data_IF_454479094039
#
_entry.id   IF_454479094039
#
_cell.length_a   1.000
_cell.length_b   1.000
_cell.length_c   1.000
_cell.angle_alpha   90.00
_cell.angle_beta   90.00
_cell.angle_gamma   90.00
#
_symmetry.space_group_name_H-M   'P 1'
#
loop_
_entity.id
_entity.type
_entity.pdbx_description
1 polymer ?
#
# COMPACT_ATOMS: atom_id res chain seq x y z
N UNK A 1 -31.64 -18.21 47.17
CA UNK A 1 -31.33 -18.57 45.79
C UNK A 1 -31.60 -17.17 44.99
N UNK A 2 -31.74 -16.23 45.42
CA UNK A 2 -31.11 -14.76 44.72
C UNK A 2 -30.34 -13.98 44.20
N UNK A 3 -28.98 -14.25 45.38
CA UNK A 3 -27.70 -13.70 45.54
C UNK A 3 -26.91 -14.17 44.53
N UNK A 4 -26.82 -15.06 43.55
CA UNK A 4 -25.47 -15.61 42.30
C UNK A 4 -25.93 -15.28 41.24
N UNK A 5 -26.71 -14.99 40.87
CA UNK A 5 -27.00 -14.55 40.11
C UNK A 5 -26.30 -12.98 38.93
N UNK A 6 -26.10 -12.17 40.33
CA UNK A 6 -25.59 -10.95 39.87
C UNK A 6 -23.89 -11.01 39.53
N UNK A 7 -23.25 -11.56 40.05
CA UNK A 7 -22.26 -12.67 39.45
C UNK A 7 -21.77 -12.73 38.32
N UNK A 8 -22.59 -13.33 37.74
CA UNK A 8 -22.62 -14.03 36.64
C UNK A 8 -22.53 -12.74 35.55
N UNK A 9 -23.39 -12.25 35.89
CA UNK A 9 -23.97 -11.15 34.69
C UNK A 9 -22.75 -10.09 34.80
N UNK A 10 -22.05 -9.58 35.93
CA UNK A 10 -20.82 -9.08 35.76
C UNK A 10 -19.85 -9.01 35.04
N UNK A 11 -19.68 -10.87 34.74
CA UNK A 11 -18.84 -11.94 34.24
C UNK A 11 -18.60 -11.96 32.72
N UNK A 12 -19.86 -11.65 32.28
CA UNK A 12 -20.91 -11.61 31.12
C UNK A 12 -20.58 -10.00 30.46
N UNK A 13 -20.13 -9.05 30.77
CA UNK A 13 -19.83 -8.13 30.77
C UNK A 13 -18.48 -7.73 30.54
N UNK A 14 -17.95 -8.32 31.37
CA UNK A 14 -16.23 -8.15 30.63
C UNK A 14 -15.85 -8.99 29.50
N UNK A 15 -16.43 -9.35 28.99
CA UNK A 15 -16.69 -10.41 27.75
C UNK A 15 -17.32 -9.75 26.35
N UNK A 16 -17.90 -8.66 27.16
CA UNK A 16 -18.40 -7.75 26.08
C UNK A 16 -16.67 -6.87 25.01
N UNK A 17 -16.92 -7.64 23.84
CA UNK A 17 -15.95 -7.41 22.67
C UNK A 17 -14.98 -6.39 22.66
N UNK A 18 -13.80 -6.44 22.39
CA UNK A 18 -13.09 -4.96 21.72
C UNK A 18 -13.95 -4.66 20.28
N UNK A 19 -14.24 -3.48 20.63
CA UNK A 19 -15.04 -2.60 19.06
C UNK A 19 -14.31 -3.01 17.73
N UNK A 20 -15.47 -4.07 17.07
CA UNK A 20 -14.40 -4.03 15.72
C UNK A 20 -14.29 -2.87 15.35
N UNK A 21 -13.19 -2.40 14.29
CA UNK A 21 -13.09 -1.08 14.02
C UNK A 21 -12.66 -0.97 12.25
N UNK A 22 -13.23 -0.24 11.92
CA UNK A 22 -13.09 -0.26 10.16
C UNK A 22 -11.86 0.98 10.31
N UNK A 23 -10.69 0.26 10.01
CA UNK A 23 -9.38 0.38 9.75
C UNK A 23 -8.95 1.73 8.36
N UNK A 24 -9.53 1.04 7.18
CA UNK A 24 -9.55 1.97 6.13
C UNK A 24 -10.80 3.05 5.92
N UNK A 25 -10.55 4.04 5.52
CA UNK A 25 -11.29 5.50 5.05
C UNK A 25 -11.23 5.31 4.01
N UNK A 26 -11.77 4.76 2.88
CA UNK A 26 -11.59 5.40 1.76
C UNK A 26 -12.56 6.57 1.41
N UNK A 27 -11.73 7.62 2.09
CA UNK A 27 -12.77 8.91 2.18
C UNK A 27 -11.10 10.02 2.66
N UNK A 28 -11.59 11.38 2.06
CA UNK A 28 -10.47 12.40 2.02
C UNK A 28 -11.53 13.24 3.03
N UNK A 29 -10.81 13.67 4.46
CA UNK A 29 -11.85 14.46 5.17
C UNK A 29 -11.03 15.93 5.45
N UNK A 30 -11.79 17.29 4.85
CA UNK A 30 -11.04 18.33 5.43
C UNK A 30 -11.90 18.99 6.02
N UNK A 31 -11.70 20.19 7.03
CA UNK A 31 -12.40 21.38 7.71
C UNK A 31 -12.54 22.42 6.62
N UNK A 32 -13.87 23.03 6.57
CA UNK A 32 -14.52 23.75 5.92
C UNK A 32 -15.53 24.61 6.57
N UNK A 33 -14.63 25.86 6.39
CA UNK A 33 -15.75 26.89 6.81
C UNK A 33 -16.89 27.20 6.08
N UNK A 34 -18.16 27.44 6.47
CA UNK A 34 -19.88 27.91 5.97
C UNK A 34 -19.79 28.94 6.36
N UNK A 35 -20.45 29.92 5.77
CA UNK A 35 -20.91 31.64 6.11
C UNK A 35 -22.39 30.92 6.76
N UNK A 36 -23.32 30.45 5.46
CA UNK A 36 -24.26 29.71 5.52
C UNK A 36 -24.11 28.67 5.86
N UNK A 37 -25.28 27.58 6.48
CA UNK A 37 -24.88 26.05 7.08
C UNK A 37 -25.54 25.64 5.37
N UNK A 38 -25.38 24.55 4.80
CA UNK A 38 -25.62 23.59 3.55
C UNK A 38 -26.85 23.12 4.29
N UNK A 39 -27.73 22.80 3.49
CA UNK A 39 -29.03 21.52 3.23
C UNK A 39 -28.08 20.65 2.95
N UNK A 40 -27.89 19.00 4.03
CA UNK A 40 -27.89 18.06 3.67
C UNK A 40 -28.62 17.10 3.22
N UNK A 41 -28.51 15.99 2.71
CA UNK A 41 -29.20 15.12 2.44
C UNK A 41 -28.89 13.56 2.14
N UNK A 42 -29.31 12.73 2.42
CA UNK A 42 -28.60 11.33 2.05
C UNK A 42 -29.41 10.77 1.01
N UNK A 43 -28.25 10.21 0.98
CA UNK A 43 -28.67 9.32 -0.78
C UNK A 43 -28.84 7.56 -0.38
N UNK A 44 -29.30 7.26 -1.35
CA UNK A 44 -29.72 5.25 -0.94
C UNK A 44 -28.10 4.62 -1.07
N UNK A 45 -27.14 5.27 -1.55
CA UNK A 45 -26.05 4.85 -2.15
C UNK A 45 -25.02 5.21 -0.42
N UNK A 46 -25.40 5.60 0.10
CA UNK A 46 -24.61 6.12 1.60
C UNK A 46 -23.87 7.46 1.29
N UNK A 47 -24.06 7.80 0.10
CA UNK A 47 -23.22 9.64 0.00
C UNK A 47 -24.27 10.38 0.75
N UNK A 48 -23.57 11.79 0.02
CA UNK A 48 -24.91 12.85 0.88
C UNK A 48 -24.66 13.86 0.14
N UNK A 49 -25.83 14.22 -0.68
CA UNK A 49 -25.95 15.46 -1.53
C UNK A 49 -26.28 16.83 -0.82
N UNK A 50 -25.14 17.73 -0.78
CA UNK A 50 -25.41 18.91 -0.10
C UNK A 50 -25.91 20.04 -1.42
N UNK A 51 -26.56 21.25 -0.59
CA UNK A 51 -26.99 22.12 -1.25
C UNK A 51 -27.28 23.54 -0.36
N UNK A 52 -26.86 24.51 -0.97
CA UNK A 52 -25.82 25.81 -0.34
C UNK A 52 -26.71 27.14 -0.92
N UNK A 53 -27.18 28.04 -0.61
CA UNK A 53 -27.60 28.89 -0.89
C UNK A 53 -26.74 29.79 -2.09
N UNK A 54 -25.94 29.44 -2.03
CA UNK A 54 -24.80 29.77 -2.83
C UNK A 54 -25.33 28.64 -4.47
N UNK A 55 -25.47 29.35 -5.70
CA UNK A 55 -25.68 28.07 -6.23
C UNK A 55 -24.31 28.12 -7.15
N UNK A 56 -23.02 28.06 -6.94
CA UNK A 56 -21.80 28.09 -7.17
C UNK A 56 -21.36 26.99 -6.30
N UNK A 57 -21.43 27.22 -5.37
CA UNK A 57 -21.04 25.84 -4.20
C UNK A 57 -22.00 24.78 -4.33
N UNK A 58 -23.71 24.75 -4.39
CA UNK A 58 -24.42 23.72 -4.65
C UNK A 58 -23.76 22.96 -6.37
N UNK A 59 -23.01 23.36 -6.96
CA UNK A 59 -22.87 22.90 -8.55
C UNK A 59 -21.39 22.47 -8.54
N UNK A 60 -20.69 22.99 -7.82
CA UNK A 60 -19.62 22.44 -7.48
C UNK A 60 -19.57 20.68 -6.52
N UNK A 61 -20.15 20.99 -5.11
CA UNK A 61 -20.59 19.83 -4.31
C UNK A 61 -20.94 18.91 -5.47
N UNK A 62 -22.17 19.04 -5.95
CA UNK A 62 -22.41 17.52 -7.06
C UNK A 62 -21.85 17.35 -7.90
N UNK A 63 -20.86 17.75 -8.45
CA UNK A 63 -19.62 16.87 -8.94
C UNK A 63 -18.83 16.12 -8.31
N UNK A 64 -19.42 15.67 -6.68
CA UNK A 64 -18.43 14.97 -5.95
C UNK A 64 -18.94 14.38 -5.59
N UNK A 65 -18.43 13.16 -4.66
CA UNK A 65 -19.39 12.26 -4.06
C UNK A 65 -18.58 12.71 -2.63
N UNK A 66 -19.73 12.76 -1.60
CA UNK A 66 -19.66 13.21 -0.24
C UNK A 66 -19.61 12.38 0.28
N UNK A 67 -19.42 11.83 1.73
CA UNK A 67 -19.44 10.45 2.24
C UNK A 67 -19.56 10.78 3.37
N UNK A 68 -19.63 12.23 4.52
CA UNK A 68 -20.01 12.47 5.72
C UNK A 68 -19.88 14.60 5.58
N UNK A 69 -20.86 14.42 6.51
CA UNK A 69 -20.62 15.88 6.92
C UNK A 69 -20.96 16.24 8.34
N UNK A 70 -19.96 16.73 9.16
CA UNK A 70 -20.47 16.78 10.49
C UNK A 70 -19.39 18.17 11.26
N UNK A 71 -20.37 18.52 12.24
CA UNK A 71 -19.77 19.87 12.82
C UNK A 71 -18.66 19.53 13.71
N UNK A 72 -17.51 20.13 13.28
CA UNK A 72 -15.94 20.14 13.83
C UNK A 72 -16.09 21.08 14.99
N UNK A 73 -16.70 22.22 14.36
CA UNK A 73 -16.06 23.58 15.93
C UNK A 73 -17.55 24.33 15.06
N UNK A 74 -18.51 24.28 16.25
CA UNK A 74 -19.60 24.75 16.23
C UNK A 74 -19.61 25.99 16.22
N UNK A 75 -18.70 26.93 16.97
CA UNK A 75 -18.74 28.31 17.75
C UNK A 75 -17.99 28.84 16.28
N UNK A 76 -17.66 28.09 15.27
CA UNK A 76 -16.59 28.74 14.01
C UNK A 76 -17.32 28.65 12.73
N UNK A 77 -18.35 27.77 12.84
CA UNK A 77 -19.00 27.27 11.75
C UNK A 77 -17.94 26.10 11.35
N UNK A 78 -17.10 25.61 11.37
CA UNK A 78 -16.36 24.75 10.72
C UNK A 78 -17.08 23.44 10.62
N UNK A 79 -17.13 22.46 9.55
CA UNK A 79 -17.22 21.16 9.58
C UNK A 79 -16.85 20.48 8.92
N UNK A 80 -15.85 19.42 9.88
CA UNK A 80 -15.44 18.12 8.48
C UNK A 80 -16.19 17.11 7.03
N UNK A 81 -15.90 17.68 6.44
CA UNK A 81 -16.28 17.30 4.79
C UNK A 81 -15.36 15.88 4.63
N UNK A 82 -15.81 14.88 4.58
CA UNK A 82 -15.22 13.48 3.81
C UNK A 82 -15.94 13.64 2.35
N UNK A 83 -14.97 13.33 1.67
CA UNK A 83 -15.15 13.49 0.17
C UNK A 83 -14.03 12.35 -0.92
N UNK A 84 -14.38 12.47 -2.05
CA UNK A 84 -13.60 11.55 -2.38
C UNK A 84 -12.45 12.27 -3.43
N UNK A 85 -12.26 13.15 -3.95
CA UNK A 85 -11.42 14.37 -4.66
C UNK A 85 -11.03 15.46 -4.08
N UNK A 86 -9.40 15.72 -4.26
CA UNK A 86 -9.16 17.01 -3.94
C UNK A 86 -9.28 18.18 -4.88
N UNK A 87 -9.67 17.36 -6.35
CA UNK A 87 -10.50 18.78 -6.67
C UNK A 87 -11.50 19.35 -6.59
N UNK A 88 -12.47 18.97 -5.48
CA UNK A 88 -13.41 19.54 -4.78
C UNK A 88 -12.28 20.99 -3.99
N UNK A 89 -11.68 20.72 -3.69
CA UNK A 89 -11.29 21.74 -3.04
C UNK A 89 -10.23 22.87 -3.77
N UNK A 90 -9.95 22.37 -5.03
CA UNK A 90 -9.10 23.33 -5.83
C UNK A 90 -10.11 24.14 -6.35
N UNK A 91 -11.08 23.53 -6.61
CA UNK A 91 -12.70 24.49 -7.48
C UNK A 91 -12.99 25.49 -6.23
N UNK A 92 -13.22 24.96 -5.15
CA UNK A 92 -14.02 25.72 -4.04
C UNK A 92 -12.71 27.51 -3.98
N UNK A 93 -11.51 27.07 -4.06
CA UNK A 93 -10.55 27.88 -3.25
C UNK A 93 -10.18 28.84 -5.16
N UNK A 94 -10.55 28.32 -6.42
CA UNK A 94 -10.56 29.18 -7.37
C UNK A 94 -11.79 29.89 -7.89
N UNK A 95 -12.94 29.15 -7.40
CA UNK A 95 -14.49 29.91 -8.25
C UNK A 95 -15.28 30.20 -6.73
N UNK A 96 -15.19 29.78 -5.24
CA UNK A 96 -16.03 30.81 -4.06
C UNK A 96 -15.32 31.28 -3.51
N UNK A 97 -16.19 32.44 -3.44
CA UNK A 97 -15.22 33.89 -2.59
C UNK A 97 -14.95 33.46 -0.82
N UNK A 98 -13.80 33.69 -0.59
CA UNK A 98 -13.79 33.28 0.94
C UNK A 98 -14.80 33.64 2.07
N UNK A 99 -15.37 34.41 2.18
CA UNK A 99 -16.87 35.16 2.48
C UNK A 99 -17.98 33.99 2.70
N UNK A 100 -18.26 33.13 1.42
CA UNK A 100 -18.96 32.39 1.72
C UNK A 100 -17.98 30.82 2.06
N UNK A 101 -17.93 30.94 1.64
CA UNK A 101 -16.68 29.37 2.38
C UNK A 101 -15.68 29.47 1.85
N UNK A 102 -14.27 28.38 2.62
CA UNK A 102 -13.03 28.64 2.49
C UNK A 102 -12.59 27.25 3.66
N UNK A 103 -11.90 26.34 2.81
CA UNK A 103 -10.60 25.27 3.60
C UNK A 103 -10.25 26.24 4.54
N UNK A 104 -10.79 24.88 5.83
CA UNK A 104 -10.03 25.88 7.05
C UNK A 104 -8.74 24.81 7.70
N UNK A 105 -7.73 25.48 7.09
CA UNK A 105 -6.30 25.41 7.07
C UNK A 105 -5.96 25.13 8.60
N UNK A 106 -5.63 23.80 9.58
CA UNK A 106 -6.16 23.81 11.02
C UNK A 106 -5.27 22.51 11.51
N UNK A 107 -5.93 22.05 12.20
CA UNK A 107 -5.52 20.51 12.91
C UNK A 107 -6.04 19.28 11.96
N UNK A 108 -6.81 19.55 10.89
CA UNK A 108 -7.53 19.23 10.05
C UNK A 108 -7.12 18.82 8.86
N UNK A 109 -6.60 19.93 8.34
CA UNK A 109 -6.02 20.58 6.81
C UNK A 109 -4.57 21.43 7.33
N UNK A 110 -3.39 20.80 7.29
CA UNK A 110 -2.65 21.69 7.64
C UNK A 110 -1.71 22.31 6.61
N UNK A 111 -2.20 21.74 5.37
CA UNK A 111 -1.49 22.38 4.29
C UNK A 111 -2.66 22.68 2.96
N UNK A 112 -1.89 23.99 2.27
CA UNK A 112 -2.56 24.07 1.17
C UNK A 112 -2.14 23.35 0.09
N UNK A 113 -2.92 22.66 -0.96
CA UNK A 113 -2.98 21.75 -1.37
C UNK A 113 -2.31 22.61 -2.71
N UNK A 114 -0.71 22.14 -2.48
CA UNK A 114 0.40 22.44 -3.84
C UNK A 114 0.56 21.13 -4.58
N UNK A 115 0.04 20.90 -5.97
CA UNK A 115 0.31 19.65 -6.76
C UNK A 115 1.48 20.04 -7.60
N UNK A 116 2.81 19.55 -7.72
CA UNK A 116 3.43 19.31 -8.69
C UNK A 116 4.06 18.54 -9.64
N UNK A 117 4.64 18.27 -10.98
CA UNK A 117 4.92 17.44 -11.30
C UNK A 117 5.18 16.17 -11.01
N UNK A 118 5.06 14.85 -10.63
CA UNK A 118 5.62 13.51 -9.99
C UNK A 118 6.82 13.43 -10.94
N UNK A 119 8.25 13.48 -9.87
CA UNK A 119 9.38 13.47 -10.17
C UNK A 119 9.59 11.69 -11.44
N UNK A 120 10.02 11.93 -12.35
CA UNK A 120 10.50 10.70 -13.40
C UNK A 120 10.90 9.76 -12.79
N UNK A 121 11.92 9.77 -12.06
CA UNK A 121 12.64 9.08 -11.21
C UNK A 121 11.49 7.59 -10.48
N UNK A 122 10.66 8.90 -9.65
CA UNK A 122 9.29 7.79 -8.92
C UNK A 122 8.57 7.44 -10.05
N UNK A 123 8.16 7.87 -11.12
CA UNK A 123 7.32 7.06 -12.30
C UNK A 123 8.07 6.06 -12.83
N UNK A 124 9.58 6.24 -13.46
CA UNK A 124 9.84 4.94 -14.00
C UNK A 124 10.17 3.73 -13.05
N UNK A 125 10.29 4.50 -11.24
CA UNK A 125 10.67 3.28 -10.35
C UNK A 125 9.18 2.89 -10.07
N UNK A 126 7.92 2.87 -10.02
CA UNK A 126 7.20 2.33 -9.39
C UNK A 126 6.15 1.69 -10.73
N UNK A 127 5.44 2.80 -12.36
CA UNK A 127 5.09 2.38 -13.05
C UNK A 127 5.22 1.15 -13.75
N UNK A 128 3.95 0.47 -13.87
CA UNK A 128 3.52 -1.14 -14.27
C UNK A 128 4.11 -1.81 -13.57
N UNK A 129 4.53 -1.39 -12.40
CA UNK A 129 4.88 -2.49 -11.14
C UNK A 129 3.95 -3.04 -10.03
N UNK A 130 4.75 -4.13 -9.43
CA UNK A 130 4.39 -4.54 -8.26
C UNK A 130 5.37 -5.22 -6.98
N UNK A 131 4.56 -4.28 -5.84
CA UNK A 131 5.66 -4.54 -4.80
C UNK A 131 4.61 -5.08 -3.46
N UNK A 132 5.69 -6.28 -2.56
CA UNK A 132 5.44 -6.11 -1.62
C UNK A 132 5.44 -5.38 -0.25
N UNK A 133 4.59 -5.23 0.38
CA UNK A 133 4.71 -5.04 1.89
C UNK A 133 6.07 -5.90 2.40
N UNK A 134 7.19 -5.29 2.91
CA UNK A 134 8.15 -5.95 3.80
C UNK A 134 8.34 -5.33 5.20
N UNK A 135 8.51 -3.99 5.24
CA UNK A 135 8.88 -3.55 6.70
C UNK A 135 8.11 -2.49 7.03
N UNK A 136 8.46 -1.94 8.08
CA UNK A 136 7.97 -1.05 9.15
C UNK A 136 8.12 -0.19 10.08
N UNK A 137 8.21 0.66 10.42
CA UNK A 137 8.95 1.58 11.53
C UNK A 137 7.67 2.68 11.74
N UNK A 138 8.15 2.96 13.51
CA UNK A 138 6.91 3.71 13.71
C UNK A 138 8.17 4.94 14.93
N UNK A 139 7.17 5.98 15.12
CA UNK A 139 7.98 6.76 16.50
C UNK A 139 9.76 6.81 15.60
N UNK A 140 9.86 7.25 14.52
CA UNK A 140 11.05 7.19 14.06
C UNK A 140 11.73 9.18 14.66
N UNK A 141 12.44 9.37 15.55
CA UNK A 141 12.67 10.88 15.80
C UNK A 141 13.22 11.61 14.98
N UNK A 142 13.05 12.53 14.17
CA UNK A 142 13.02 13.37 13.18
C UNK A 142 12.35 12.86 11.83
N UNK A 143 12.89 13.22 10.75
CA UNK A 143 12.41 13.46 9.38
C UNK A 143 13.99 12.86 8.91
N UNK A 144 13.37 11.51 7.87
CA UNK A 144 14.56 10.94 7.27
C UNK A 144 14.26 9.18 6.99
N UNK A 145 15.00 8.63 6.41
CA UNK A 145 14.51 6.77 6.08
C UNK A 145 15.30 6.24 6.92
N UNK A 146 15.74 6.39 7.80
CA UNK A 146 16.45 5.79 8.96
C UNK A 146 15.59 5.09 9.94
N UNK A 147 15.41 3.70 9.64
CA UNK A 147 14.63 3.29 10.16
C UNK A 147 15.56 1.62 10.80
N UNK A 148 16.69 2.37 11.13
CA UNK A 148 17.74 1.20 11.57
C UNK A 148 17.57 0.95 13.07
N UNK A 149 17.16 1.65 14.44
CA UNK A 149 16.67 1.59 15.45
C UNK A 149 15.58 0.86 16.07
N UNK A 150 14.25 0.95 14.70
CA UNK A 150 13.11 0.05 15.23
C UNK A 150 12.21 -0.61 13.71
N UNK A 151 13.04 -1.06 13.18
CA UNK A 151 12.97 -1.42 11.90
C UNK A 151 11.83 -3.32 12.12
N UNK A 152 10.67 -3.07 12.00
CA UNK A 152 10.33 -4.50 11.78
C UNK A 152 9.63 -4.85 10.68
N UNK A 153 9.81 -6.30 10.70
CA UNK A 153 9.73 -6.73 9.36
C UNK A 153 8.01 -7.22 10.10
N UNK A 154 7.60 -7.34 8.26
CA UNK A 154 6.24 -7.92 8.06
C UNK A 154 6.53 -9.71 7.72
N UNK A 155 5.24 -10.50 8.72
CA UNK A 155 5.54 -11.81 8.37
C UNK A 155 5.03 -12.62 7.41
N UNK A 156 5.92 -13.09 6.94
CA UNK A 156 6.22 -14.41 5.61
C UNK A 156 5.06 -14.63 5.35
N UNK A 157 4.00 -14.98 5.78
CA UNK A 157 2.64 -15.14 5.66
C UNK A 157 1.60 -13.87 5.66
N UNK A 158 2.16 -13.10 5.82
CA UNK A 158 1.31 -11.61 5.42
C UNK A 158 1.45 -10.92 4.44
N UNK A 159 0.61 -11.23 3.24
CA UNK A 159 0.33 -10.79 1.76
C UNK A 159 0.12 -9.57 1.44
N UNK A 160 0.46 -8.80 1.69
CA UNK A 160 0.16 -6.84 1.02
C UNK A 160 1.22 -6.69 0.04
N UNK A 161 0.09 -6.58 -1.63
CA UNK A 161 1.22 -6.19 -2.56
C UNK A 161 0.34 -4.76 -2.93
N UNK A 162 1.04 -3.56 -3.59
CA UNK A 162 0.27 -2.52 -4.05
C UNK A 162 1.09 -2.75 -5.54
N UNK A 163 0.31 -2.55 -6.70
CA UNK A 163 0.43 -2.16 -8.17
C UNK A 163 0.58 -0.55 -8.44
N UNK A 164 1.07 -0.28 -8.92
CA UNK A 164 1.05 1.17 -9.62
C UNK A 164 1.51 1.15 -10.71
N UNK A 165 0.44 2.56 -11.20
CA UNK A 165 -0.15 2.96 -12.68
C UNK A 165 0.25 4.34 -12.66
N UNK A 166 1.11 5.01 -14.02
CA UNK A 166 1.10 6.37 -14.17
C UNK A 166 0.11 6.49 -15.50
N UNK A 167 -0.68 7.53 -14.94
CA UNK A 167 -1.53 8.12 -16.12
C UNK A 167 -0.57 9.81 -16.53
N UNK A 168 -0.29 9.98 -17.78
CA UNK A 168 0.46 10.73 -18.64
C UNK A 168 0.19 11.55 -18.34
N UNK A 169 -1.45 11.91 -18.94
CA UNK A 169 -2.42 12.56 -19.31
C UNK A 169 -3.44 13.71 -18.55
N UNK A 170 -2.84 12.99 -16.97
CA UNK A 170 -3.18 13.62 -15.96
C UNK A 170 -2.57 14.03 -15.05
N UNK A 171 -1.30 13.67 -15.02
CA UNK A 171 -0.08 13.32 -14.11
C UNK A 171 -0.59 13.05 -12.90
N UNK A 172 -1.12 11.55 -12.87
CA UNK A 172 -1.57 10.92 -11.86
C UNK A 172 -0.91 9.22 -11.44
N UNK A 173 -0.42 9.29 -10.46
CA UNK A 173 0.08 7.75 -9.90
C UNK A 173 -0.99 7.22 -9.64
N UNK A 174 -1.85 6.20 -9.70
CA UNK A 174 -2.69 5.03 -9.34
C UNK A 174 -2.18 4.28 -8.49
N UNK A 175 -2.20 3.84 -7.26
CA UNK A 175 -2.07 3.18 -6.28
C UNK A 175 -3.27 2.18 -5.61
N UNK A 176 -2.59 0.56 -5.88
CA UNK A 176 -3.83 -0.31 -5.67
C UNK A 176 -3.59 -1.08 -4.94
N UNK A 177 -4.37 -2.22 -4.28
CA UNK A 177 -4.16 -3.56 -3.58
C UNK A 177 -4.50 -4.24 -4.38
N UNK A 178 -3.89 -5.38 -4.67
CA UNK A 178 -4.07 -6.37 -5.86
C UNK A 178 -5.21 -7.65 -5.62
N UNK A 179 -5.33 -7.63 -4.35
CA UNK A 179 -5.97 -8.21 -3.55
C UNK A 179 -6.66 -8.16 -2.21
N UNK A 180 -7.82 -8.35 -1.95
CA UNK A 180 -7.72 -8.12 0.02
C UNK A 180 -6.44 -8.82 0.66
N UNK A 181 -6.55 -7.66 1.39
CA UNK A 181 -5.37 -7.28 2.18
C UNK A 181 -5.76 -8.45 3.41
N UNK A 182 -4.67 -9.43 4.15
CA UNK A 182 -5.33 -9.65 5.75
C UNK A 182 -5.97 -9.91 6.77
N UNK A 183 -6.51 -8.47 6.79
CA UNK A 183 -7.78 -7.65 7.31
C UNK A 183 -9.05 -7.78 6.87
N UNK A 184 -8.64 -8.19 5.16
CA UNK A 184 -9.80 -7.95 4.71
C UNK A 184 -10.07 -6.49 3.85
N UNK A 185 -9.41 -5.85 3.75
CA UNK A 185 -9.52 -4.25 2.89
C UNK A 185 -8.86 -4.48 1.53
N UNK A 186 -9.15 -3.28 1.11
CA UNK A 186 -8.62 -3.30 -0.12
C UNK A 186 -8.92 -1.74 -0.51
N UNK A 187 -7.93 -1.15 -1.49
CA UNK A 187 -8.02 0.27 -1.54
C UNK A 187 -7.77 0.58 -3.37
N UNK A 188 -7.94 1.67 -3.78
CA UNK A 188 -7.47 1.86 -5.08
C UNK A 188 -7.86 4.21 -5.18
N UNK A 189 -6.88 4.44 -4.97
CA UNK A 189 -6.29 5.83 -4.49
C UNK A 189 -5.17 6.27 -5.74
N UNK A 190 -5.12 7.62 -5.90
CA UNK A 190 -4.48 8.37 -7.02
C UNK A 190 -3.68 9.57 -6.16
N UNK A 191 -2.56 9.40 -6.40
CA UNK A 191 -1.32 10.45 -6.18
C UNK A 191 -0.90 11.34 -7.18
N UNK A 192 -0.80 12.59 -6.36
CA UNK A 192 -0.19 13.42 -7.66
C UNK A 192 1.63 14.04 -6.59
N UNK A 193 2.03 14.79 -7.70
CA UNK A 193 3.17 14.83 -7.21
C UNK A 193 3.39 16.25 -5.95
N UNK A 194 3.90 16.13 -4.91
CA UNK A 194 3.74 17.26 -3.63
C UNK A 194 4.25 18.48 -3.97
N UNK A 195 4.93 18.95 -3.03
CA UNK A 195 5.40 20.25 -3.11
C UNK A 195 6.93 20.23 -3.10
N UNK A 196 7.80 19.26 -3.27
CA UNK A 196 8.84 18.97 -3.52
C UNK A 196 9.16 17.76 -4.58
N UNK A 197 10.66 17.16 -5.26
CA UNK A 197 10.29 16.04 -6.13
C UNK A 197 10.26 15.15 -5.51
N UNK A 198 10.62 14.67 -4.19
CA UNK A 198 10.65 13.40 -3.55
C UNK A 198 9.44 13.20 -2.35
N UNK A 199 8.21 13.88 -3.57
CA UNK A 199 7.22 13.83 -2.39
C UNK A 199 5.48 13.68 -3.19
N UNK A 200 4.36 13.22 -2.70
CA UNK A 200 3.48 12.22 -3.28
C UNK A 200 2.40 13.48 -2.41
N UNK A 201 1.21 13.47 -2.37
CA UNK A 201 0.03 13.62 -2.14
C UNK A 201 -1.54 12.96 -2.91
N UNK A 202 -1.83 12.49 -1.78
CA UNK A 202 -3.13 11.82 -2.04
C UNK A 202 -4.29 12.42 -2.42
N UNK A 203 -4.38 12.47 -4.03
CA UNK A 203 -5.52 13.25 -4.63
C UNK A 203 -6.50 12.89 -4.59
N UNK A 204 -6.88 11.69 -4.86
CA UNK A 204 -8.92 10.66 -4.62
C UNK A 204 -8.63 9.18 -4.16
N UNK A 205 -9.54 9.29 -4.21
CA UNK A 205 -10.04 7.80 -3.43
C UNK A 205 -11.22 7.33 -4.11
N UNK A 206 -10.77 6.22 -5.36
CA UNK A 206 -11.62 5.93 -6.27
C UNK A 206 -12.43 4.49 -5.75
N UNK A 207 -12.36 3.83 -4.53
CA UNK A 207 -12.85 2.77 -4.21
C UNK A 207 -12.17 1.96 -2.94
N UNK A 208 -12.60 1.46 -2.20
CA UNK A 208 -12.43 0.82 -0.55
C UNK A 208 -13.43 -0.20 -0.48
N UNK A 209 -13.11 -1.42 -0.01
CA UNK A 209 -13.23 -1.86 1.35
C UNK A 209 -12.75 -2.18 2.23
N UNK A 210 -13.61 -1.52 3.03
CA UNK A 210 -13.07 -1.87 4.63
C UNK A 210 -13.76 -3.05 5.50
N UNK A 211 -13.19 -3.53 5.95
CA UNK A 211 -13.17 -4.77 6.61
C UNK A 211 -12.92 -4.13 8.46
N UNK A 212 -13.73 -4.89 9.45
CA UNK A 212 -14.20 -4.96 10.74
C UNK A 212 -13.03 -5.71 11.04
N UNK A 213 -11.93 -4.69 12.22
CA UNK A 213 -10.51 -5.56 12.54
C UNK A 213 -10.46 -5.02 14.12
N UNK A 214 -9.80 -5.50 14.90
CA UNK A 214 -8.89 -5.56 16.02
C UNK A 214 -7.95 -5.19 16.25
N UNK A 215 -6.91 -4.52 16.87
CA UNK A 215 -6.03 -4.30 17.81
C UNK A 215 -4.94 -6.16 17.91
N UNK A 216 -5.67 -7.10 18.58
CA UNK A 216 -5.34 -8.29 18.65
C UNK A 216 -5.11 -8.71 17.66
N UNK A 217 -5.54 -8.42 16.20
CA UNK A 217 -4.98 -9.32 15.14
C UNK A 217 -3.43 -9.42 14.56
N UNK A 218 -2.78 -9.71 14.05
CA UNK A 218 -1.45 -8.87 13.72
C UNK A 218 -2.04 -8.26 12.48
N UNK A 219 -2.73 -8.32 11.59
CA UNK A 219 -2.77 -7.97 10.82
C UNK A 219 -3.23 -6.45 10.60
N UNK A 220 -3.63 -5.86 11.86
CA UNK A 220 -4.46 -4.64 12.25
C UNK A 220 -3.34 -3.29 12.19
N UNK A 221 -2.31 -3.84 13.11
CA UNK A 221 -1.19 -3.03 13.51
C UNK A 221 -0.17 -2.29 12.11
N UNK A 222 -0.14 -3.80 11.45
CA UNK A 222 0.52 -3.11 9.76
C UNK A 222 -0.49 -2.35 9.04
N UNK A 223 -1.63 -3.07 8.77
CA UNK A 223 -2.18 -2.47 7.93
C UNK A 223 -2.31 -0.72 7.85
N UNK A 224 -2.63 -0.37 9.92
CA UNK A 224 -3.19 0.63 10.59
C UNK A 224 -1.71 1.48 9.43
N UNK A 225 -0.35 1.72 9.57
CA UNK A 225 0.73 2.15 9.50
C UNK A 225 0.91 2.45 7.85
N UNK A 226 0.37 1.50 7.24
CA UNK A 226 0.31 2.24 5.69
C UNK A 226 -1.02 2.46 5.49
N UNK A 227 -2.09 2.83 5.94
CA UNK A 227 -3.27 3.48 5.68
C UNK A 227 -3.01 4.95 6.01
N UNK A 228 -2.48 4.73 7.27
CA UNK A 228 -2.08 5.90 7.97
C UNK A 228 -0.96 6.95 7.40
N UNK A 229 0.25 6.55 6.78
CA UNK A 229 1.03 7.01 5.80
C UNK A 229 0.40 7.50 4.30
N UNK A 230 -0.67 6.57 3.83
CA UNK A 230 -1.57 6.49 3.07
C UNK A 230 -2.83 7.99 2.95
N UNK A 231 -2.87 8.12 4.33
CA UNK A 231 -4.24 9.29 4.53
C UNK A 231 -5.36 8.97 4.58
N UNK A 232 -5.69 7.31 4.13
CA UNK A 232 -6.87 6.52 3.86
C UNK A 232 -7.15 5.89 5.88
N UNK A 233 -6.78 5.97 6.67
CA UNK A 233 -7.43 5.72 7.83
C UNK A 233 -8.57 5.73 8.54
N UNK A 234 -9.27 5.22 9.15
CA UNK A 234 -10.56 5.87 10.10
C UNK A 234 -9.86 6.58 11.16
N UNK A 235 -8.83 6.26 11.57
CA UNK A 235 -8.35 6.06 13.46
C UNK A 235 -7.17 7.78 13.01
N UNK A 236 -8.28 8.76 13.50
CA UNK A 236 -7.13 10.14 13.63
C UNK A 236 -5.60 9.70 13.88
N UNK A 237 -4.84 9.54 12.73
CA UNK A 237 -3.71 8.96 12.30
C UNK A 237 -2.35 10.31 12.97
N UNK A 238 -3.09 11.88 12.82
CA UNK A 238 -1.95 12.65 13.11
C UNK A 238 -0.76 12.74 12.25
N UNK A 239 -1.46 12.48 10.72
CA UNK A 239 -0.20 12.41 9.33
C UNK A 239 -0.33 14.11 9.36
N UNK A 240 0.85 14.27 8.68
CA UNK A 240 0.96 15.85 8.74
C UNK A 240 1.77 15.89 7.27
N UNK A 241 1.58 16.75 6.70
CA UNK A 241 2.51 17.15 5.22
C UNK A 241 2.15 16.00 3.86
N UNK A 242 2.64 16.14 3.18
CA UNK A 242 2.82 14.84 2.20
C UNK A 242 3.72 13.63 2.29
N UNK A 243 3.13 12.99 1.33
CA UNK A 243 4.10 11.34 1.33
C UNK A 243 5.47 11.46 0.78
N UNK A 244 6.59 11.27 1.53
CA UNK A 244 8.03 11.18 1.14
C UNK A 244 8.10 10.12 0.29
N UNK A 245 9.11 10.64 -0.89
CA UNK A 245 9.60 8.65 -1.23
C UNK A 245 10.90 8.99 -1.43
N UNK A 246 11.22 7.75 -0.96
CA UNK A 246 12.62 7.40 -0.62
C UNK A 246 12.95 6.31 -1.65
N UNK A 247 14.41 6.12 -2.36
CA UNK A 247 14.31 5.16 -3.77
C UNK A 247 15.57 4.21 -3.55
N UNK A 248 15.18 3.11 -3.61
CA UNK A 248 16.59 2.47 -3.65
C UNK A 248 16.80 1.20 -4.89
N UNK A 249 17.36 1.82 -5.84
CA UNK A 249 17.00 1.22 -7.37
C UNK A 249 17.82 -0.29 -7.12
N UNK A 250 19.28 -0.16 -6.50
CA UNK A 250 20.10 -1.12 -6.60
C UNK A 250 19.31 -2.72 -5.64
N UNK A 251 18.47 -2.00 -4.82
CA UNK A 251 17.79 -3.50 -4.01
C UNK A 251 16.03 -3.45 -4.40
N UNK A 252 15.58 -2.23 -5.98
CA UNK A 252 14.63 -2.55 -5.90
C UNK A 252 13.45 -2.24 -4.55
N UNK A 253 13.89 -1.40 -3.69
CA UNK A 253 12.97 -1.18 -2.63
C UNK A 253 12.23 0.12 -2.62
N UNK A 254 11.42 0.30 -2.38
CA UNK A 254 10.90 2.24 -1.97
C UNK A 254 10.43 1.88 -0.84
N UNK A 255 10.65 2.83 -0.13
CA UNK A 255 10.06 3.53 1.24
C UNK A 255 9.17 4.76 1.10
N UNK A 256 8.13 4.70 1.65
CA UNK A 256 7.14 5.88 2.41
C UNK A 256 7.37 6.37 3.73
N UNK A 257 8.03 7.60 3.35
CA UNK A 257 7.35 8.74 5.17
C UNK A 257 6.47 9.07 5.44
N UNK A 258 5.89 9.23 6.32
CA UNK A 258 5.02 10.73 6.63
C UNK A 258 5.40 11.06 7.97
N UNK A 259 5.52 12.58 8.07
CA UNK A 259 5.79 12.89 9.60
C UNK A 259 4.08 12.35 10.51
N UNK A 260 4.05 12.11 12.06
CA UNK A 260 3.16 11.54 12.64
C UNK A 260 3.23 13.13 13.88
N UNK A 261 2.40 13.95 13.95
CA UNK A 261 2.53 14.82 15.25
C UNK A 261 3.93 15.72 14.70
N UNK A 262 4.76 16.59 15.80
CA UNK A 262 5.91 17.55 15.37
C UNK A 262 7.44 17.05 15.40
N UNK A 263 7.53 15.79 15.94
CA UNK A 263 8.34 15.02 16.02
C UNK A 263 8.54 13.86 15.94
N UNK A 264 7.73 12.72 15.12
CA UNK A 264 8.04 11.46 14.88
C UNK A 264 7.64 11.30 13.26
N UNK A 265 7.64 9.97 13.29
CA UNK A 265 7.52 9.80 11.99
C UNK A 265 7.44 8.25 11.62
N UNK A 266 6.30 7.56 10.90
CA UNK A 266 6.22 6.44 10.44
C UNK A 266 6.68 6.16 8.77
N UNK A 267 7.51 4.77 9.06
CA UNK A 267 7.41 4.35 7.26
C UNK A 267 7.44 3.09 7.23
N UNK A 268 7.03 2.64 6.17
CA UNK A 268 6.92 1.87 5.11
C UNK A 268 7.68 1.12 4.49
N UNK A 269 7.67 -0.02 3.74
CA UNK A 269 9.21 0.18 2.70
C UNK A 269 8.68 -1.36 2.13
N UNK A 270 8.54 -1.02 0.71
CA UNK A 270 8.18 -2.10 -0.25
C UNK A 270 9.32 -2.77 -1.45
N UNK A 271 9.13 -4.10 -1.55
CA UNK A 271 10.34 -4.83 -2.28
C UNK A 271 9.20 -5.00 -3.65
N UNK A 272 10.26 -4.73 -4.77
CA UNK A 272 9.65 -5.23 -6.34
C UNK A 272 9.62 -6.64 -6.18
N UNK A 273 7.80 -7.43 -6.22
CA UNK A 273 8.09 -8.59 -6.45
C UNK A 273 8.77 -9.06 -8.33
N UNK A 274 9.95 -9.49 -7.90
CA UNK A 274 10.42 -10.37 -9.16
C UNK A 274 9.91 -11.99 -8.77
N UNK A 275 9.37 -12.28 -10.33
CA UNK A 275 9.25 -13.65 -10.64
C UNK A 275 9.89 -14.58 -9.92
N UNK A 276 10.82 -14.26 -8.27
CA UNK A 276 11.56 -15.52 -7.75
C UNK A 276 10.91 -15.65 -6.87
N UNK A 277 9.66 -16.70 -5.97
CA UNK A 277 9.25 -17.51 -5.12
C UNK A 277 10.26 -17.20 -3.67
N UNK A 278 9.75 -16.21 -2.70
CA UNK A 278 10.32 -16.03 -1.30
C UNK A 278 12.01 -16.66 -1.15
N UNK A 279 13.06 -15.65 -1.13
CA UNK A 279 14.41 -15.87 -0.78
C UNK A 279 14.57 -17.63 -0.72
N UNK A 280 14.50 -18.41 -1.22
CA UNK A 280 14.90 -19.47 -1.55
C UNK A 280 16.29 -18.90 -1.90
N UNK A 281 17.29 -18.93 -1.12
CA UNK A 281 18.75 -18.55 -1.38
C UNK A 281 19.75 -20.02 -0.97
N UNK A 282 19.76 -20.04 -2.47
CA UNK A 282 20.25 -20.50 -3.19
C UNK A 282 21.99 -19.46 -3.58
N UNK A 283 22.50 -19.36 -2.80
CA UNK A 283 24.23 -18.41 -2.46
C UNK A 283 25.07 -19.59 -3.45
N UNK A 284 25.76 -18.77 -4.42
CA UNK A 284 26.65 -19.08 -4.98
C UNK A 284 26.80 -20.42 -6.04
N UNK A 285 25.30 -21.03 -6.15
CA UNK A 285 25.46 -21.77 -7.15
C UNK A 285 26.32 -21.42 -8.54
N UNK A 286 26.98 -22.20 -8.98
CA UNK A 286 27.65 -21.97 -10.32
C UNK A 286 27.68 -23.38 -10.84
N UNK A 287 26.94 -22.90 -11.99
CA UNK A 287 26.69 -24.16 -13.53
C UNK A 287 28.11 -24.02 -14.19
N UNK A 288 28.71 -25.05 -14.11
CA UNK A 288 29.61 -25.34 -15.63
C UNK A 288 29.42 -26.65 -16.41
N UNK A 289 29.76 -26.50 -17.63
CA UNK A 289 30.02 -27.87 -18.62
C UNK A 289 31.85 -28.15 -18.67
N UNK A 290 31.97 -29.27 -18.29
CA UNK A 290 33.29 -29.67 -19.04
C UNK A 290 33.07 -30.26 -20.36
N UNK A 291 34.29 -30.03 -20.85
CA UNK A 291 34.53 -30.63 -22.50
C UNK A 291 34.00 -31.31 -22.84
N UNK A 292 32.97 -31.84 -23.83
CA UNK A 292 32.35 -33.14 -23.98
C UNK A 292 31.87 -33.82 -23.18
N UNK A 293 30.92 -33.19 -22.04
CA UNK A 293 30.62 -33.73 -21.00
C UNK A 293 28.95 -33.85 -21.59
N UNK A 294 28.23 -34.73 -21.53
CA UNK A 294 26.52 -34.82 -21.53
C UNK A 294 25.95 -34.53 -19.96
N UNK A 295 26.55 -33.42 -19.17
CA UNK A 295 25.95 -33.17 -18.23
C UNK A 295 26.59 -31.69 -17.61
N UNK A 296 25.12 -30.99 -16.91
CA UNK A 296 25.52 -30.01 -16.66
C UNK A 296 25.87 -30.09 -14.77
N UNK A 297 27.13 -29.70 -14.61
CA UNK A 297 27.42 -29.84 -13.42
C UNK A 297 26.69 -28.40 -12.34
N UNK A 298 26.55 -28.88 -11.49
CA UNK A 298 26.11 -27.94 -9.93
C UNK A 298 27.47 -28.03 -9.09
N UNK A 299 27.66 -26.70 -8.56
CA UNK A 299 28.64 -26.59 -7.39
C UNK A 299 27.78 -25.58 -6.16
N UNK A 300 28.23 -25.94 -4.86
CA UNK A 300 27.87 -25.54 -4.03
C UNK A 300 26.48 -25.25 -3.40
N UNK A 301 25.84 -26.44 -3.69
CA UNK A 301 24.76 -26.79 -3.35
C UNK A 301 24.15 -27.22 -1.52
N UNK A 302 23.54 -26.92 -1.25
CA UNK A 302 23.00 -26.66 0.24
C UNK A 302 23.05 -28.19 0.63
N UNK A 303 23.02 -28.24 1.88
CA UNK A 303 23.04 -30.03 2.25
C UNK A 303 21.46 -30.73 2.42
N UNK A 304 20.83 -30.45 1.25
CA UNK A 304 18.82 -30.74 1.87
C UNK A 304 18.71 -31.19 -0.14
N UNK A 305 17.79 -32.46 -0.21
CA UNK A 305 17.30 -32.90 -1.43
C UNK A 305 17.11 -31.54 -2.00
N UNK A 306 17.24 -31.80 -3.18
CA UNK A 306 17.08 -30.78 -4.70
C UNK A 306 16.17 -31.21 -5.70
N UNK A 307 15.57 -30.48 -6.07
CA UNK A 307 15.00 -31.17 -7.04
C UNK A 307 14.89 -30.15 -8.33
N UNK A 308 15.29 -30.60 -9.90
CA UNK A 308 15.37 -29.66 -11.06
C UNK A 308 13.92 -29.96 -12.05
N UNK A 309 13.92 -28.90 -12.69
CA UNK A 309 12.59 -29.12 -13.54
C UNK A 309 13.30 -27.83 -15.02
N UNK A 310 13.13 -28.54 -16.11
CA UNK A 310 13.74 -27.35 -17.30
C UNK A 310 12.58 -27.16 -18.29
N UNK A 311 12.91 -25.82 -18.77
CA UNK A 311 11.80 -25.07 -19.64
C UNK A 311 12.51 -24.70 -20.85
N UNK A 312 12.19 -24.42 -21.78
CA UNK A 312 12.88 -23.76 -23.16
C UNK A 312 12.17 -21.87 -22.85
N UNK A 313 12.76 -21.13 -23.72
CA UNK A 313 12.16 -19.73 -23.13
C UNK A 313 10.52 -19.50 -23.40
N UNK A 314 10.40 -20.15 -24.32
CA UNK A 314 8.77 -20.17 -24.06
C UNK A 314 8.14 -20.51 -23.26
N UNK A 315 8.64 -21.05 -22.19
CA UNK A 315 8.03 -21.62 -20.75
C UNK A 315 7.77 -22.81 -21.19
N UNK A 316 7.58 -23.54 -22.13
CA UNK A 316 7.42 -25.22 -22.14
C UNK A 316 8.56 -25.92 -21.85
N UNK A 317 7.56 -27.05 -20.48
CA UNK A 317 8.12 -27.85 -19.71
C UNK A 317 9.00 -28.89 -21.11
N UNK A 318 10.07 -29.16 -20.77
CA UNK A 318 11.07 -30.43 -21.62
C UNK A 318 11.86 -31.08 -20.99
N UNK A 319 11.53 -30.60 -19.43
CA UNK A 319 12.30 -31.97 -18.20
C UNK A 319 11.15 -31.67 -17.19
N UNK A 320 10.65 -32.43 -16.50
CA UNK A 320 9.95 -33.03 -15.34
C UNK A 320 10.67 -32.54 -14.08
N UNK A 321 10.15 -32.39 -12.91
CA UNK A 321 10.62 -32.06 -11.99
C UNK A 321 10.82 -33.55 -11.41
N UNK A 322 12.13 -33.19 -11.63
CA UNK A 322 13.23 -34.88 -10.62
C UNK A 322 14.19 -34.59 -9.57
N UNK A 323 14.21 -35.22 -8.79
CA UNK A 323 15.65 -35.21 -7.99
C UNK A 323 16.85 -35.17 -8.82
N UNK A 324 17.50 -34.12 -7.46
CA UNK A 324 18.74 -34.01 -8.38
C UNK A 324 19.98 -35.16 -8.24
N UNK A 325 20.47 -35.75 -8.39
CA UNK A 325 21.79 -36.85 -8.33
C UNK A 325 22.80 -36.30 -8.46
N UNK A 326 24.00 -36.20 -8.08
CA UNK A 326 25.28 -36.37 -7.74
C UNK A 326 25.63 -34.91 -8.67
N UNK A 327 24.55 -34.01 -8.11
CA UNK A 327 24.79 -32.22 -8.41
C UNK A 327 24.73 -32.15 -10.40
N UNK A 328 24.75 -33.25 -10.71
CA UNK A 328 24.26 -33.83 -12.36
C UNK A 328 22.89 -33.69 -13.02
N UNK A 329 23.09 -32.70 -13.93
CA UNK A 329 21.74 -32.25 -14.17
C UNK A 329 22.18 -33.37 -16.53
N UNK A 330 21.05 -33.85 -17.02
CA UNK A 330 21.81 -34.60 -18.15
C UNK A 330 20.96 -33.28 -19.19
N UNK A 331 22.26 -33.21 -19.97
CA UNK A 331 21.93 -32.16 -20.83
C UNK A 331 22.06 -32.65 -22.57
N UNK A 332 22.15 -34.11 -22.41
CA UNK A 332 22.50 -34.98 -23.77
C UNK A 332 21.47 -34.70 -24.97
N UNK A 333 20.16 -34.45 -24.43
CA UNK A 333 18.77 -34.42 -25.12
C UNK A 333 18.52 -33.36 -25.74
N UNK A 334 19.10 -32.04 -25.34
CA UNK A 334 18.82 -30.86 -25.46
C UNK A 334 19.73 -30.55 -26.78
N UNK A 335 18.72 -29.94 -27.57
CA UNK A 335 19.48 -29.03 -29.09
C UNK A 335 20.45 -27.76 -28.52
N UNK A 336 20.92 -27.12 -28.66
CA UNK A 336 21.74 -26.06 -29.30
C UNK A 336 20.79 -24.65 -28.82
N UNK A 337 20.25 -24.15 -27.89
CA UNK A 337 19.92 -22.94 -27.24
C UNK A 337 19.81 -22.42 -26.21
N UNK A 338 18.76 -21.18 -25.70
CA UNK A 338 18.99 -21.28 -24.10
C UNK A 338 17.59 -21.81 -23.25
N UNK A 339 17.75 -21.66 -22.39
CA UNK A 339 16.95 -22.41 -21.68
C UNK A 339 16.61 -21.88 -19.73
N UNK A 340 15.52 -22.30 -19.21
CA UNK A 340 15.27 -22.24 -17.75
C UNK A 340 15.62 -23.28 -17.36
N UNK A 341 16.07 -23.10 -16.07
CA UNK A 341 16.57 -24.41 -15.04
C UNK A 341 16.25 -23.83 -13.44
N UNK A 342 15.03 -24.53 -13.55
CA UNK A 342 14.25 -24.06 -12.16
C UNK A 342 14.75 -25.02 -10.71
N UNK A 343 15.35 -24.69 -10.32
CA UNK A 343 16.01 -25.71 -8.74
C UNK A 343 14.92 -25.37 -7.46
N UNK A 344 14.63 -26.41 -7.16
CA UNK A 344 13.27 -25.90 -5.98
C UNK A 344 13.58 -26.98 -4.75
N UNK A 345 13.28 -26.97 -3.85
CA UNK A 345 13.02 -27.94 -2.58
C UNK A 345 11.97 -28.71 -2.60
N UNK A 346 11.89 -29.60 -1.56
CA UNK A 346 11.13 -30.46 -0.88
C UNK A 346 9.62 -29.49 -1.04
N UNK A 347 9.77 -28.70 -0.39
CA UNK A 347 8.33 -27.94 -0.24
C UNK A 347 8.03 -26.42 -1.37
N UNK A 348 8.53 -26.76 -2.62
CA UNK A 348 8.75 -25.87 -3.61
C UNK A 348 8.83 -25.16 -3.83
N UNK A 349 9.64 -24.20 -2.63
CA UNK A 349 10.63 -22.66 -2.95
C UNK A 349 11.50 -23.22 -3.84
N UNK A 350 11.88 -22.19 -4.81
CA UNK A 350 12.54 -22.26 -5.61
C UNK A 350 13.46 -20.86 -6.13
N UNK A 351 14.53 -21.50 -7.04
CA UNK A 351 14.89 -20.03 -7.94
C UNK A 351 15.61 -20.89 -9.38
N UNK A 352 15.45 -19.97 -10.08
CA UNK A 352 15.24 -20.06 -11.83
C UNK A 352 16.72 -19.54 -12.11
N UNK A 353 17.33 -20.39 -13.00
CA UNK A 353 18.50 -19.71 -13.73
C UNK A 353 18.76 -20.06 -14.86
N UNK A 354 19.35 -19.19 -15.79
CA UNK A 354 19.32 -19.54 -17.40
C UNK A 354 20.54 -19.88 -17.68
N UNK A 355 20.37 -20.90 -18.64
CA UNK A 355 21.22 -21.88 -19.14
C UNK A 355 21.20 -21.57 -20.88
N UNK A 356 22.63 -21.61 -21.16
CA UNK A 356 22.85 -21.62 -22.88
C UNK A 356 23.28 -23.04 -23.21
N UNK A 357 22.76 -23.92 -23.68
CA UNK A 357 23.48 -24.75 -24.19
C UNK A 357 24.19 -24.46 -25.44
N UNK A 358 25.77 -24.64 -25.87
CA UNK A 358 26.18 -24.61 -26.24
C UNK A 358 26.09 -25.75 -27.69
#
# INVERSE_FOLDING_TARGET
MKRRYFLLILFAISLLGNAQTNLLCPSIVEGMYFKDEPLITENNDGTLTLTHPNQTVTEIFAKYKIFDFYEAWSSRKIYGVAFNSKDLVVEIEDKVAREIMYISYGFLSPYTYTSSTINAEIIEFLDGKKFSFNKYCDDIPGFGPDCSLNENSVPQDFSLQLTFDYDETEDILLARTDNLTPCGNSFSIKLKGGATDNTLTLWEVESGTASESTNEQPCYSIEQRLYSVLDITCIPSGAIGYIYVDLDIDNKVFTLERAFNVFTGTIVKFEEEVLSSKNFQLNDIEFFETRANSYLHISNMPHQPLYTEMHTITGQKIRKRQILVDNKIPINTLSSGLYLLKISNKENHFKVFKFIKR
#
